data_IF_455876525705
#
_entry.id   IF_455876525705
#
_cell.length_a   1.000
_cell.length_b   1.000
_cell.length_c   1.000
_cell.angle_alpha   90.00
_cell.angle_beta   90.00
_cell.angle_gamma   90.00
#
_symmetry.space_group_name_H-M   'P 1'
#
loop_
_entity.id
_entity.type
_entity.pdbx_description
1 polymer ?
#
# COMPACT_ATOMS: atom_id res chain seq x y z
N UNK A 1 -6.66 6.18 71.46
CA UNK A 1 -6.96 7.21 70.54
C UNK A 1 -5.24 7.64 69.72
N UNK A 2 -4.53 6.97 68.75
CA UNK A 2 -3.86 6.69 67.95
C UNK A 2 -3.19 8.20 66.82
N UNK A 3 -2.58 8.89 67.21
CA UNK A 3 -2.40 10.06 66.54
C UNK A 3 -1.25 9.27 65.38
N UNK A 4 -1.59 9.16 64.32
CA UNK A 4 -0.47 8.99 62.77
C UNK A 4 0.31 10.04 62.58
N UNK A 5 1.29 9.92 62.36
CA UNK A 5 2.40 10.68 62.34
C UNK A 5 2.10 11.48 61.21
N UNK A 6 2.04 12.94 61.16
CA UNK A 6 2.12 13.67 59.62
C UNK A 6 2.87 13.38 58.71
N UNK A 7 2.72 12.83 57.70
CA UNK A 7 3.75 12.60 56.34
C UNK A 7 4.39 13.83 56.16
N UNK A 8 5.70 14.16 56.55
CA UNK A 8 6.22 14.92 55.72
C UNK A 8 5.72 15.74 53.91
N UNK A 9 5.24 17.00 53.94
CA UNK A 9 4.59 17.56 52.37
C UNK A 9 5.34 16.84 51.46
N UNK A 10 6.82 16.99 51.55
CA UNK A 10 7.71 16.68 50.58
C UNK A 10 7.73 14.98 49.79
N UNK A 11 7.28 14.02 51.29
CA UNK A 11 6.69 12.48 50.38
C UNK A 11 5.75 12.67 49.42
N UNK A 12 4.69 13.36 50.32
CA UNK A 12 3.50 13.31 49.64
C UNK A 12 3.59 14.09 47.96
N UNK A 13 4.31 14.96 48.01
CA UNK A 13 4.68 15.40 46.65
C UNK A 13 5.39 14.48 45.36
N UNK A 14 5.81 13.78 45.81
CA UNK A 14 6.70 12.80 45.60
C UNK A 14 5.68 11.26 45.37
N UNK A 15 4.70 11.23 46.06
CA UNK A 15 3.72 10.20 45.88
C UNK A 15 2.95 10.69 44.46
N UNK A 16 2.72 11.76 44.74
CA UNK A 16 1.58 12.27 43.84
C UNK A 16 2.02 12.03 42.57
N UNK A 17 3.17 12.94 42.51
CA UNK A 17 3.85 12.94 41.39
C UNK A 17 4.68 11.02 40.63
N UNK A 18 4.22 10.37 41.17
CA UNK A 18 4.58 8.96 41.26
C UNK A 18 3.32 8.61 40.35
N UNK A 19 2.58 8.70 41.18
CA UNK A 19 1.08 8.29 40.66
C UNK A 19 0.34 8.88 39.51
N UNK A 20 1.03 10.44 39.17
CA UNK A 20 0.27 11.10 37.93
C UNK A 20 1.21 10.32 36.73
N UNK A 21 2.79 10.23 37.17
CA UNK A 21 3.96 9.37 35.91
C UNK A 21 3.28 8.09 35.79
N UNK A 22 2.88 7.26 36.72
CA UNK A 22 2.01 6.06 35.97
C UNK A 22 0.78 6.32 35.57
N UNK A 23 0.07 7.09 35.78
CA UNK A 23 -1.32 7.15 35.30
C UNK A 23 -1.24 7.58 33.64
N UNK A 24 -0.05 8.18 33.41
CA UNK A 24 -0.23 9.35 32.18
C UNK A 24 0.52 7.52 31.23
N UNK A 25 1.69 6.87 31.97
CA UNK A 25 2.08 5.90 31.34
C UNK A 25 0.65 4.84 30.94
N UNK A 26 -0.17 4.80 32.06
CA UNK A 26 -1.44 3.85 32.14
C UNK A 26 -2.23 4.11 30.72
N UNK A 27 -2.77 5.74 30.77
CA UNK A 27 -3.13 6.10 29.59
C UNK A 27 -2.51 5.96 27.97
N UNK A 28 -0.96 5.91 28.23
CA UNK A 28 -0.17 6.07 26.75
C UNK A 28 -0.40 4.72 26.25
N UNK A 29 -0.12 3.45 27.25
CA UNK A 29 -0.59 1.86 26.93
C UNK A 29 -1.73 1.81 26.31
N UNK A 30 -3.14 2.12 27.31
CA UNK A 30 -3.96 1.72 26.76
C UNK A 30 -4.57 2.78 25.21
N UNK A 31 -4.10 3.91 25.08
CA UNK A 31 -4.20 4.66 23.56
C UNK A 31 -3.41 3.70 22.77
N UNK A 32 -2.41 3.30 23.06
CA UNK A 32 -1.20 2.88 22.03
C UNK A 32 -1.87 1.64 21.83
N UNK A 33 -2.42 0.66 22.77
CA UNK A 33 -3.44 -0.34 22.52
C UNK A 33 -4.61 -0.67 21.85
N UNK A 34 -4.95 0.67 21.99
CA UNK A 34 -6.23 0.78 21.54
C UNK A 34 -6.12 1.52 19.28
N UNK A 35 -4.92 1.83 19.99
CA UNK A 35 -4.86 2.34 18.32
C UNK A 35 -4.26 0.93 17.50
N UNK A 36 -3.48 0.33 18.41
CA UNK A 36 -2.93 -1.26 17.20
C UNK A 36 -4.44 -2.42 16.96
N UNK A 37 -5.21 -2.10 18.04
CA UNK A 37 -6.79 -2.42 17.98
C UNK A 37 -7.40 -1.96 16.08
N UNK A 38 -7.65 -0.76 16.56
CA UNK A 38 -7.75 0.11 14.89
C UNK A 38 -7.43 -0.50 13.65
N UNK A 39 -5.97 -0.51 13.58
CA UNK A 39 -5.08 -0.45 12.81
C UNK A 39 -4.86 -2.03 12.44
N UNK A 40 -5.05 -3.08 13.30
CA UNK A 40 -5.60 -4.49 12.86
C UNK A 40 -7.20 -4.53 12.36
N UNK A 41 -8.07 -4.08 12.60
CA UNK A 41 -9.16 -3.75 12.62
C UNK A 41 -9.34 -3.56 10.65
N UNK A 42 -8.77 -2.31 10.76
CA UNK A 42 -8.28 -1.57 9.11
C UNK A 42 -7.55 -2.69 8.59
N UNK A 43 -6.53 -3.51 8.68
CA UNK A 43 -5.91 -4.14 7.93
C UNK A 43 -6.24 -5.12 7.34
N UNK A 44 -7.18 -5.94 8.09
CA UNK A 44 -8.11 -7.26 8.00
C UNK A 44 -8.96 -7.15 7.23
N UNK A 45 -9.55 -5.87 7.10
CA UNK A 45 -11.28 -5.43 6.51
C UNK A 45 -10.55 -5.08 5.18
N UNK A 46 -9.25 -4.27 4.77
CA UNK A 46 -8.97 -4.15 3.69
C UNK A 46 -8.35 -5.04 2.39
N UNK A 47 -8.22 -5.99 3.38
CA UNK A 47 -7.24 -7.33 2.51
C UNK A 47 -5.76 -7.34 2.10
N UNK A 48 -5.03 -6.02 2.26
CA UNK A 48 -3.83 -5.56 1.74
C UNK A 48 -2.63 -6.59 1.38
N UNK A 49 -2.89 -7.35 2.23
CA UNK A 49 -1.81 -8.50 2.40
C UNK A 49 -2.33 -9.23 0.51
N UNK A 50 -3.34 -9.08 0.09
CA UNK A 50 -3.84 -10.00 -1.42
C UNK A 50 -2.73 -8.87 -2.06
N UNK A 51 -2.96 -7.66 -1.83
CA UNK A 51 -2.10 -6.66 -3.03
C UNK A 51 -0.41 -6.60 -2.74
N UNK A 52 -0.09 -7.52 -1.52
CA UNK A 52 0.94 -7.15 -1.10
C UNK A 52 1.97 -8.49 -1.95
N UNK A 53 1.18 -9.56 -2.15
CA UNK A 53 1.24 -10.65 -3.49
C UNK A 53 1.46 -10.46 -4.66
N UNK A 54 0.33 -9.19 -5.18
CA UNK A 54 -0.01 -8.89 -6.53
C UNK A 54 1.25 -8.85 -7.67
N UNK A 55 1.47 -8.76 -8.35
CA UNK A 55 2.25 -7.95 -9.63
C UNK A 55 2.06 -6.39 -9.93
N UNK A 56 2.47 -5.87 -10.75
CA UNK A 56 2.43 -4.63 -11.36
C UNK A 56 0.85 -4.69 -11.56
N UNK A 57 0.42 -4.93 -12.73
CA UNK A 57 -0.41 -5.42 -13.68
C UNK A 57 -1.81 -6.20 -12.77
N UNK A 58 -1.82 -7.26 -11.69
CA UNK A 58 -2.96 -7.11 -11.12
C UNK A 58 -3.27 -5.78 -10.20
N UNK A 59 -2.35 -5.28 -9.74
CA UNK A 59 -2.19 -4.01 -9.00
C UNK A 59 -3.06 -2.86 -9.98
N UNK A 60 -2.73 -2.73 -11.22
CA UNK A 60 -3.20 -1.66 -11.86
C UNK A 60 -4.70 -2.45 -12.20
N UNK A 61 -5.46 -3.28 -12.21
CA UNK A 61 -6.57 -3.82 -12.48
C UNK A 61 -7.50 -3.70 -11.12
N UNK A 62 -6.99 -3.98 -9.87
CA UNK A 62 -7.33 -3.64 -8.82
C UNK A 62 -7.76 -1.99 -8.45
N UNK A 63 -6.89 -1.59 -9.09
CA UNK A 63 -7.22 -0.01 -8.48
C UNK A 63 -8.41 0.61 -9.52
N UNK A 64 -8.26 0.10 -11.01
CA UNK A 64 -9.19 0.09 -11.25
C UNK A 64 -10.66 -0.32 -11.18
N UNK A 65 -11.01 -1.55 -10.52
CA UNK A 65 -11.99 -1.98 -9.99
C UNK A 65 -12.30 -0.88 -8.38
N UNK A 66 -11.50 -0.89 -7.92
CA UNK A 66 -11.48 0.03 -6.44
C UNK A 66 -11.87 1.37 -7.24
N UNK A 67 -11.17 2.14 -7.65
CA UNK A 67 -11.79 3.63 -8.37
C UNK A 67 -13.15 3.70 -9.02
N UNK A 68 -13.52 2.57 -9.57
CA UNK A 68 -14.73 2.53 -9.84
C UNK A 68 -16.14 2.25 -9.11
N UNK A 69 -15.97 1.51 -7.61
CA UNK A 69 -16.55 1.35 -6.63
C UNK A 69 -16.58 2.70 -6.12
N UNK A 70 -15.53 3.69 -5.89
CA UNK A 70 -15.22 4.98 -5.70
C UNK A 70 -16.01 5.92 -6.06
N UNK A 71 -16.96 5.84 -7.34
CA UNK A 71 -17.59 6.52 -8.20
C UNK A 71 -17.02 7.05 -9.23
N UNK A 72 -15.93 6.74 -9.23
CA UNK A 72 -14.58 7.34 -10.75
C UNK A 72 -15.03 6.39 -11.72
N UNK A 73 -14.37 7.07 -13.24
CA UNK A 73 -14.27 6.41 -14.33
C UNK A 73 -13.14 6.00 -14.86
N UNK A 74 -12.41 5.06 -14.83
CA UNK A 74 -11.28 4.56 -14.70
C UNK A 74 -10.96 3.77 -16.09
N UNK A 75 -9.87 4.32 -16.77
CA UNK A 75 -9.33 3.87 -17.76
C UNK A 75 -7.89 2.80 -18.11
N UNK A 76 -7.59 2.22 -17.89
CA UNK A 76 -5.86 1.55 -18.17
C UNK A 76 -5.43 1.98 -19.74
N UNK A 77 -4.41 2.74 -19.40
CA UNK A 77 -3.28 3.30 -20.35
C UNK A 77 -3.31 2.15 -21.36
N UNK A 78 -2.03 2.15 -22.34
CA UNK A 78 -1.68 1.36 -23.19
C UNK A 78 -0.34 0.64 -22.19
N UNK A 79 0.13 -0.58 -22.60
CA UNK A 79 1.54 -0.71 -21.65
C UNK A 79 2.44 0.05 -22.56
N UNK A 80 2.23 0.21 -23.75
CA UNK A 80 3.60 1.21 -24.82
C UNK A 80 3.33 2.32 -24.83
N UNK A 81 3.93 3.13 -24.31
CA UNK A 81 3.68 4.75 -24.58
C UNK A 81 2.60 4.76 -23.69
N UNK A 82 2.34 5.00 -22.24
CA UNK A 82 1.67 5.49 -21.39
C UNK A 82 2.51 6.64 -20.52
N UNK A 83 3.13 7.46 -20.93
CA UNK A 83 4.01 8.57 -20.68
C UNK A 83 4.29 8.62 -19.25
N UNK A 84 4.33 7.56 -18.32
CA UNK A 84 4.33 7.08 -17.08
C UNK A 84 2.92 7.70 -16.06
N UNK A 85 1.56 6.92 -17.01
CA UNK A 85 0.56 7.05 -16.14
C UNK A 85 -0.46 5.51 -16.20
N UNK A 86 -0.38 4.47 -15.34
CA UNK A 86 -1.30 3.84 -15.37
C UNK A 86 -2.71 3.44 -16.00
N UNK A 87 -3.51 4.39 -15.23
CA UNK A 87 -4.56 4.87 -15.01
C UNK A 87 -5.04 6.25 -15.97
N UNK A 88 -6.13 6.54 -15.87
CA UNK A 88 -7.04 7.62 -15.91
C UNK A 88 -8.32 7.65 -15.73
N UNK A 89 -8.35 8.61 -14.86
CA UNK A 89 -9.67 8.61 -14.10
C UNK A 89 -10.37 9.91 -14.86
N UNK A 90 -12.09 9.64 -16.02
CA UNK A 90 -12.67 10.71 -16.72
C UNK A 90 -13.49 11.07 -16.03
N UNK A 91 -13.65 12.74 -16.72
CA UNK A 91 -14.73 13.24 -15.87
C UNK A 91 -14.50 15.12 -15.94
N UNK A 92 -14.75 15.72 -15.53
CA UNK A 92 -14.64 17.13 -15.43
C UNK A 92 -13.50 17.75 -15.09
N UNK A 93 -12.92 16.88 -14.23
CA UNK A 93 -11.68 16.87 -13.45
C UNK A 93 -10.96 15.72 -13.75
N UNK A 94 -10.47 15.60 -14.78
CA UNK A 94 -9.83 14.81 -15.20
C UNK A 94 -8.22 14.43 -14.43
N UNK A 95 -8.43 12.85 -13.74
CA UNK A 95 -6.85 12.62 -12.99
C UNK A 95 -6.17 11.64 -13.61
N UNK A 96 -4.46 11.83 -13.73
CA UNK A 96 -3.90 10.30 -14.16
C UNK A 96 -3.19 9.76 -12.69
N UNK A 97 -2.78 8.78 -12.87
CA UNK A 97 -2.74 7.95 -11.72
C UNK A 97 -1.54 6.64 -12.11
N UNK A 98 -0.20 6.72 -11.26
CA UNK A 98 0.48 6.03 -11.63
C UNK A 98 0.85 4.72 -10.74
N UNK A 99 0.69 3.71 -10.31
CA UNK A 99 0.57 2.58 -9.55
C UNK A 99 1.65 2.29 -9.56
N UNK A 100 2.34 2.13 -8.50
CA UNK A 100 3.68 1.48 -7.52
C UNK A 100 3.47 0.38 -6.92
N UNK A 101 3.22 -0.96 -7.25
CA UNK A 101 3.31 -2.01 -6.34
C UNK A 101 4.58 -2.45 -5.80
N UNK A 102 4.90 -2.61 -4.85
CA UNK A 102 6.32 -2.66 -4.17
C UNK A 102 6.27 -3.73 -2.95
N UNK A 103 7.31 -4.16 -3.09
CA UNK A 103 7.70 -5.40 -1.98
C UNK A 103 7.61 -4.21 -0.34
N UNK A 104 7.55 -4.95 0.61
CA UNK A 104 7.02 -4.41 1.77
C UNK A 104 8.43 -3.75 2.65
N UNK A 105 9.32 -3.60 2.44
CA UNK A 105 10.62 -3.56 2.60
C UNK A 105 11.48 -2.08 1.75
N UNK A 106 10.57 -2.07 0.20
CA UNK A 106 11.15 -0.65 -0.46
C UNK A 106 9.98 0.15 -0.55
N UNK A 107 10.92 1.34 -0.71
CA UNK A 107 9.91 2.93 -0.70
C UNK A 107 9.50 2.93 -1.73
N UNK A 108 8.81 4.18 -2.20
CA UNK A 108 8.70 4.62 -3.58
C UNK A 108 9.92 6.05 -3.63
N UNK A 109 10.61 6.19 -4.77
CA UNK A 109 11.32 7.15 -4.81
C UNK A 109 10.72 8.40 -6.03
N UNK A 110 11.48 9.51 -5.58
CA UNK A 110 11.33 10.50 -6.58
C UNK A 110 10.82 10.32 -8.08
N UNK A 111 11.47 9.14 -8.89
CA UNK A 111 10.85 9.05 -10.23
C UNK A 111 9.16 8.81 -10.66
N UNK A 112 8.82 8.22 -9.88
CA UNK A 112 6.88 7.86 -9.74
C UNK A 112 6.72 9.78 -9.65
N UNK A 113 7.38 10.48 -8.64
CA UNK A 113 6.68 11.71 -8.73
C UNK A 113 6.70 12.35 -9.97
N UNK A 114 8.24 12.23 -11.08
CA UNK A 114 8.77 12.98 -12.39
C UNK A 114 7.65 12.08 -13.07
N UNK A 115 7.25 10.88 -13.21
CA UNK A 115 6.54 10.09 -14.19
C UNK A 115 5.15 10.73 -14.40
N UNK A 116 4.12 10.72 -13.34
CA UNK A 116 3.30 11.51 -13.15
C UNK A 116 3.29 12.36 -13.52
N UNK A 117 4.31 13.70 -12.85
CA UNK A 117 3.74 15.18 -13.32
C UNK A 117 4.17 15.58 -14.52
N UNK A 118 4.99 14.79 -15.72
CA UNK A 118 5.54 14.26 -17.35
C UNK A 118 3.76 13.97 -17.80
N UNK A 119 3.39 12.90 -17.01
CA UNK A 119 2.24 12.48 -17.48
C UNK A 119 0.56 13.45 -17.41
N UNK A 120 0.93 14.11 -16.11
CA UNK A 120 -0.10 15.05 -16.23
C UNK A 120 -0.52 16.48 -16.83
N UNK A 121 0.75 16.68 -17.53
CA UNK A 121 0.61 17.79 -18.56
C UNK A 121 0.81 16.89 -19.80
N UNK A 122 0.78 15.72 -20.06
CA UNK A 122 0.65 14.81 -21.63
C UNK A 122 -0.98 14.19 -21.52
N UNK A 123 -1.67 14.48 -21.15
CA UNK A 123 -2.78 13.77 -20.85
C UNK A 123 -3.81 14.87 -20.49
N UNK A 124 -3.10 16.19 -20.52
CA UNK A 124 -3.84 17.56 -19.83
C UNK A 124 -4.97 17.25 -18.97
N UNK A 125 -4.57 16.35 -17.35
CA UNK A 125 -4.87 16.46 -16.40
C UNK A 125 -5.02 17.17 -15.66
N UNK A 126 -6.19 17.37 -14.70
CA UNK A 126 -6.28 18.24 -13.72
C UNK A 126 -5.38 18.23 -12.45
N UNK A 127 -5.23 16.76 -12.16
CA UNK A 127 -4.54 16.42 -11.09
C UNK A 127 -3.45 14.90 -11.24
N UNK A 128 -2.40 15.26 -10.60
CA UNK A 128 -1.54 13.72 -10.86
C UNK A 128 -2.03 13.00 -9.40
N UNK A 129 -1.89 11.61 -9.28
CA UNK A 129 -1.81 10.82 -8.24
C UNK A 129 -0.83 9.51 -7.67
N UNK A 130 -0.28 9.47 -7.34
CA UNK A 130 0.71 7.97 -7.10
C UNK A 130 0.22 7.25 -6.31
N UNK A 131 -0.43 5.98 -6.60
CA UNK A 131 -0.52 4.94 -5.41
C UNK A 131 0.21 3.70 -5.59
N UNK A 132 0.37 3.85 -3.82
CA UNK A 132 0.86 2.60 -3.88
C UNK A 132 0.69 1.51 -2.63
N UNK A 133 1.19 0.25 -2.79
CA UNK A 133 1.21 -0.24 -1.12
C UNK A 133 2.25 -0.56 0.22
N UNK A 134 2.70 0.96 -0.44
CA UNK A 134 4.20 0.95 0.37
C UNK A 134 4.19 2.29 1.04
N UNK A 135 5.49 2.96 1.05
CA UNK A 135 5.50 4.36 2.02
C UNK A 135 6.67 5.46 1.42
N UNK A 136 6.36 5.86 0.89
CA UNK A 136 7.35 7.26 0.19
C UNK A 136 8.52 7.75 1.00
N UNK A 137 9.53 7.94 0.14
CA UNK A 137 10.95 8.54 0.98
C UNK A 137 10.25 9.80 1.01
N UNK A 138 11.45 10.43 1.75
CA UNK A 138 11.40 12.22 2.28
C UNK A 138 10.82 12.93 0.92
N UNK A 139 12.01 12.45 0.41
CA UNK A 139 12.35 13.44 -1.22
C UNK A 139 11.29 13.16 -2.31
N UNK A 140 10.52 12.02 -2.01
CA UNK A 140 9.23 11.88 -2.71
C UNK A 140 8.02 13.26 -2.80
N UNK A 141 8.09 12.90 -1.46
CA UNK A 141 6.84 14.00 -0.63
C UNK A 141 7.57 15.08 -0.75
N UNK A 142 8.20 15.58 -0.20
CA UNK A 142 8.96 17.13 -1.13
C UNK A 142 8.76 17.61 -2.56
N UNK A 143 9.06 16.45 -3.42
CA UNK A 143 9.15 17.17 -4.79
C UNK A 143 7.25 16.98 -4.97
N UNK A 144 6.61 15.79 -4.70
CA UNK A 144 5.15 15.71 -4.89
C UNK A 144 4.53 16.73 -4.32
N UNK A 145 4.81 17.43 -2.92
CA UNK A 145 4.02 18.72 -2.51
C UNK A 145 4.48 19.98 -3.45
N UNK A 146 5.91 20.01 -4.37
CA UNK A 146 6.54 20.97 -4.91
C UNK A 146 5.45 21.04 -6.56
N UNK A 147 5.24 19.82 -6.83
CA UNK A 147 4.64 19.53 -8.03
C UNK A 147 2.93 19.78 -8.25
N UNK A 148 2.41 19.69 -6.69
CA UNK A 148 1.25 19.61 -6.67
C UNK A 148 0.37 18.22 -6.99
N UNK A 149 1.22 17.25 -6.70
CA UNK A 149 0.95 15.37 -7.08
C UNK A 149 0.77 14.99 -5.38
N UNK A 150 -0.60 14.08 -5.77
CA UNK A 150 -1.42 13.56 -4.56
C UNK A 150 -0.02 12.21 -4.25
N UNK A 151 -0.45 12.15 -2.96
CA UNK A 151 0.37 11.06 -2.87
C UNK A 151 -0.47 10.65 -1.68
N UNK A 152 -0.93 8.76 -2.25
CA UNK A 152 -1.38 7.49 -1.66
C UNK A 152 -0.89 6.76 -1.25
N UNK A 153 -0.70 6.72 -0.05
CA UNK A 153 0.40 5.50 0.37
C UNK A 153 -0.49 4.47 0.86
N UNK A 154 0.02 3.19 1.48
CA UNK A 154 -0.50 2.00 2.14
C UNK A 154 -1.47 2.60 3.07
N UNK A 155 -1.23 3.53 3.98
CA UNK A 155 -2.20 3.76 4.82
C UNK A 155 -3.70 4.32 4.69
N UNK A 156 -3.29 5.45 3.13
CA UNK A 156 -4.37 6.03 2.42
C UNK A 156 -5.28 5.10 1.88
N UNK A 157 -4.46 4.56 1.59
CA UNK A 157 -5.01 3.35 0.15
C UNK A 157 -5.89 2.08 1.31
N UNK A 158 -5.63 1.88 2.29
CA UNK A 158 -6.55 0.85 3.22
C UNK A 158 -7.82 1.75 3.91
N UNK A 159 -7.61 3.02 3.63
CA UNK A 159 -8.40 4.48 4.27
C UNK A 159 -9.97 4.04 2.97
N UNK A 160 -9.05 3.97 1.53
CA UNK A 160 -9.86 4.55 0.42
C UNK A 160 -10.42 2.93 0.32
N UNK A 161 -10.31 2.02 0.70
CA UNK A 161 -10.57 0.56 0.46
C UNK A 161 -12.07 -0.08 1.32
N UNK A 162 -11.23 0.44 3.00
CA UNK A 162 -12.69 0.86 3.80
C UNK A 162 -13.94 1.32 3.92
N UNK A 163 -13.88 2.12 2.71
CA UNK A 163 -14.56 3.18 2.53
C UNK A 163 -15.77 2.52 1.61
N UNK A 164 -15.78 1.28 0.90
CA UNK A 164 -16.66 0.76 0.08
C UNK A 164 -16.49 -0.37 0.70
N UNK A 165 -17.74 -1.26 0.28
CA UNK A 165 -18.06 -2.42 0.19
C UNK A 165 -17.47 -3.35 -0.85
N UNK A 166 -16.43 -3.95 -1.66
CA UNK A 166 -16.28 -4.11 -3.12
C UNK A 166 -16.95 -5.28 -3.15
N UNK A 167 -17.44 -5.22 -4.99
CA UNK A 167 -17.94 -6.45 -5.45
C UNK A 167 -17.10 -7.27 -4.98
N UNK A 168 -15.87 -6.92 -5.78
CA UNK A 168 -14.85 -7.65 -6.15
C UNK A 168 -13.85 -7.18 -5.08
N UNK A 169 -13.49 -8.14 -4.22
CA UNK A 169 -12.07 -8.06 -2.96
C UNK A 169 -10.55 -8.47 -3.71
N UNK A 170 -9.88 -7.86 -2.94
CA UNK A 170 -8.74 -7.74 -3.01
C UNK A 170 -7.93 -9.08 -3.32
N UNK A 171 -8.69 -9.92 -2.78
CA UNK A 171 -8.03 -11.53 -2.79
C UNK A 171 -8.96 -12.12 -4.08
N UNK A 172 -10.29 -11.41 -4.86
CA UNK A 172 -10.39 -12.37 -5.94
C UNK A 172 -9.67 -11.96 -6.78
N UNK A 173 -9.20 -10.56 -7.06
CA UNK A 173 -8.60 -10.01 -8.23
C UNK A 173 -7.26 -10.60 -7.95
N UNK A 174 -6.45 -11.05 -7.00
CA UNK A 174 -5.19 -12.17 -7.01
C UNK A 174 -5.54 -13.29 -7.21
N UNK A 175 -6.48 -13.64 -7.17
CA UNK A 175 -6.97 -15.00 -7.60
C UNK A 175 -7.23 -14.99 -9.07
N UNK A 176 -8.18 -14.32 -9.94
CA UNK A 176 -8.66 -14.02 -10.68
C UNK A 176 -7.88 -13.71 -12.23
N UNK A 177 -7.45 -12.60 -11.52
CA UNK A 177 -6.18 -12.14 -12.34
C UNK A 177 -4.68 -12.87 -12.91
N UNK A 178 -4.02 -13.15 -13.87
CA UNK A 178 -3.37 -13.74 -14.06
C UNK A 178 -2.02 -12.86 -14.56
N UNK A 179 -0.88 -13.01 -13.52
CA UNK A 179 0.15 -11.93 -13.33
C UNK A 179 0.72 -11.71 -15.19
N UNK A 180 1.28 -10.61 -14.97
CA UNK A 180 1.98 -10.47 -16.33
C UNK A 180 3.37 -11.68 -17.39
N UNK A 181 2.90 -12.19 -17.94
CA UNK A 181 3.75 -12.85 -18.84
C UNK A 181 5.15 -12.22 -18.78
N UNK A 182 6.21 -13.26 -18.70
CA UNK A 182 7.86 -12.82 -18.35
C UNK A 182 8.47 -13.90 -18.70
N UNK A 183 9.46 -13.27 -19.42
CA UNK A 183 10.64 -14.16 -19.85
C UNK A 183 12.00 -14.86 -18.87
N UNK A 184 12.31 -16.14 -19.08
CA UNK A 184 13.67 -16.84 -18.15
C UNK A 184 14.77 -16.00 -18.07
N UNK A 185 14.79 -15.42 -16.86
CA UNK A 185 16.24 -14.76 -17.47
C UNK A 185 17.71 -15.46 -17.75
N UNK A 186 17.42 -16.84 -17.58
CA UNK A 186 18.35 -17.56 -17.43
C UNK A 186 18.25 -18.21 -18.52
N UNK A 187 17.03 -18.84 -19.17
CA UNK A 187 17.14 -19.86 -20.23
C UNK A 187 16.61 -18.48 -21.40
N UNK A 188 15.42 -17.86 -21.24
CA UNK A 188 14.77 -17.38 -22.13
C UNK A 188 13.23 -17.52 -22.23
N UNK A 189 13.13 -18.70 -22.35
CA UNK A 189 11.98 -19.37 -22.27
C UNK A 189 10.62 -18.60 -21.18
N UNK A 190 9.46 -19.22 -21.45
CA UNK A 190 8.47 -18.38 -20.87
C UNK A 190 8.67 -18.65 -18.85
N UNK A 191 8.19 -18.24 -18.70
CA UNK A 191 7.83 -18.55 -17.07
C UNK A 191 6.50 -18.81 -16.65
N UNK A 192 6.11 -19.67 -16.27
CA UNK A 192 4.64 -20.34 -16.04
C UNK A 192 4.31 -20.14 -14.39
N UNK A 193 3.36 -20.05 -13.72
CA UNK A 193 2.70 -19.63 -12.78
C UNK A 193 2.40 -21.16 -12.32
N UNK A 194 3.19 -21.14 -11.01
CA UNK A 194 3.24 -22.46 -10.03
C UNK A 194 2.89 -22.39 -8.54
N UNK A 195 2.38 -23.10 -8.03
CA UNK A 195 1.65 -22.62 -7.02
C UNK A 195 2.59 -23.59 -5.40
N UNK A 196 3.05 -22.84 -4.54
CA UNK A 196 4.03 -23.22 -3.66
C UNK A 196 2.80 -24.47 -2.42
N UNK A 197 3.38 -25.52 -2.31
CA UNK A 197 2.90 -26.44 -1.64
C UNK A 197 3.24 -26.40 -0.43
N UNK A 198 4.27 -25.40 0.26
CA UNK A 198 4.65 -24.70 1.95
C UNK A 198 3.42 -23.75 1.95
N UNK A 199 3.80 -22.62 1.21
CA UNK A 199 3.00 -21.61 1.71
C UNK A 199 1.65 -20.97 1.05
N UNK A 200 0.95 -21.94 0.24
CA UNK A 200 -0.26 -21.78 -0.99
C UNK A 200 0.33 -20.54 -1.65
N UNK A 201 1.31 -19.71 -1.67
CA UNK A 201 1.58 -18.44 -2.72
C UNK A 201 1.62 -19.13 -4.05
N UNK A 202 1.94 -18.56 -4.86
CA UNK A 202 1.43 -18.63 -6.11
C UNK A 202 3.16 -17.73 -6.83
N UNK A 203 4.18 -18.57 -7.62
CA UNK A 203 5.26 -18.18 -7.70
C UNK A 203 5.57 -18.12 -9.63
N UNK A 204 6.44 -17.27 -10.33
CA UNK A 204 6.93 -17.47 -11.10
C UNK A 204 8.08 -19.06 -11.19
N UNK A 205 7.89 -20.31 -12.02
CA UNK A 205 9.12 -21.39 -12.39
C UNK A 205 9.31 -21.77 -14.28
N UNK A 206 10.38 -21.86 -14.43
CA UNK A 206 10.43 -21.85 -15.91
C UNK A 206 10.07 -22.96 -16.76
N UNK A 207 8.96 -22.28 -17.74
CA UNK A 207 8.57 -23.64 -18.68
C UNK A 207 9.37 -24.86 -18.66
N UNK A 208 10.80 -24.81 -18.85
CA UNK A 208 11.73 -25.69 -19.35
C UNK A 208 12.09 -27.06 -17.78
N UNK A 209 11.57 -26.34 -16.58
CA UNK A 209 11.93 -27.38 -15.77
C UNK A 209 11.31 -28.87 -16.56
N UNK A 210 12.65 -29.66 -15.78
CA UNK A 210 13.72 -29.91 -14.97
C UNK A 210 14.86 -29.43 -15.66
N UNK A 211 15.08 -29.10 -17.11
CA UNK A 211 16.29 -28.77 -17.70
C UNK A 211 16.57 -27.27 -17.11
N UNK A 212 15.60 -26.26 -16.87
CA UNK A 212 16.16 -25.06 -16.26
C UNK A 212 15.31 -25.00 -14.61
N UNK A 213 15.79 -24.62 -13.74
CA UNK A 213 15.29 -24.77 -12.38
C UNK A 213 14.73 -23.12 -11.74
N UNK A 214 15.36 -22.16 -12.75
CA UNK A 214 15.05 -21.15 -12.20
C UNK A 214 13.66 -20.45 -11.58
N UNK A 215 13.14 -19.93 -10.34
CA UNK A 215 12.32 -19.62 -9.90
C UNK A 215 12.20 -17.90 -9.23
N UNK A 216 11.17 -17.61 -8.99
CA UNK A 216 11.44 -16.06 -9.03
C UNK A 216 9.63 -15.67 -8.45
N UNK A 217 9.34 -15.07 -6.95
CA UNK A 217 8.25 -14.55 -6.99
C UNK A 217 7.82 -13.16 -7.89
N UNK A 218 6.01 -13.69 -7.89
CA UNK A 218 5.04 -12.70 -8.38
C UNK A 218 5.29 -11.04 -8.26
N UNK A 219 5.20 -10.74 -6.98
CA UNK A 219 5.64 -9.46 -6.36
C UNK A 219 7.04 -8.77 -6.39
N UNK A 220 7.40 -8.92 -7.50
CA UNK A 220 8.48 -7.97 -7.64
C UNK A 220 8.98 -6.78 -7.21
#
# INVERSE_FOLDING_TARGET
MSNLPEMPNILQILIYGFILYVLVRICKFVYRKFQERRVLKRIAKSGIRFIDKMDGHQFEVYLKALFRELGYSPTVTKQSNDFGADLVLKGKNRIVIQAKRYGMKNRVGISAVQEIYAAQAYYKAHEGWVVTNSVYTRQAKELAEACHVKLIDRVELQKLINKINPEYSAEDVYQGVKPAERKCPTCKHDLVIRNSNKTGNKFFGCSQYPTCTHTEPINT
#
